data_IF_475768826357
#
_entry.id   IF_475768826357
#
_cell.length_a   1.000
_cell.length_b   1.000
_cell.length_c   1.000
_cell.angle_alpha   90.00
_cell.angle_beta   90.00
_cell.angle_gamma   90.00
#
_symmetry.space_group_name_H-M   'P 1'
#
loop_
_entity.id
_entity.type
_entity.pdbx_description
1 polymer ?
#
# COMPACT_ATOMS: atom_id res chain seq x y z
N UNK A 1 -2.20 -13.05 -5.20
CA UNK A 1 -0.90 -12.97 -5.68
C UNK A 1 -0.38 -12.22 -4.69
N UNK A 2 0.86 -12.75 -4.17
CA UNK A 2 1.45 -12.46 -2.78
C UNK A 2 2.33 -11.24 -3.13
N UNK A 3 2.18 -9.84 -2.38
CA UNK A 3 3.16 -9.02 -2.59
C UNK A 3 3.33 -8.73 -0.97
N UNK A 4 4.70 -8.30 -0.19
CA UNK A 4 5.00 -8.12 0.87
C UNK A 4 4.17 -8.53 2.07
N UNK A 5 4.12 -9.89 1.69
CA UNK A 5 3.17 -10.54 3.29
C UNK A 5 1.40 -10.84 3.20
N UNK A 6 1.05 -10.03 2.20
CA UNK A 6 -0.27 -9.79 1.86
C UNK A 6 -0.62 -9.83 0.72
N UNK A 7 -1.96 -11.05 0.67
CA UNK A 7 -2.60 -11.66 -0.94
C UNK A 7 -3.36 -10.66 -1.28
N UNK A 8 -3.08 -10.50 -2.65
CA UNK A 8 -3.89 -9.29 -3.43
C UNK A 8 -5.07 -10.65 -4.62
N UNK A 9 -6.18 -10.18 -4.58
CA UNK A 9 -6.83 -10.73 -6.23
C UNK A 9 -5.82 -9.93 -7.37
N UNK A 10 -6.33 -10.36 -8.50
CA UNK A 10 -5.45 -10.16 -9.52
C UNK A 10 -5.51 -8.77 -10.29
N UNK A 11 -7.03 -8.10 -10.02
CA UNK A 11 -7.97 -6.82 -10.47
C UNK A 11 -7.09 -5.98 -9.55
N UNK A 12 -6.91 -6.32 -8.04
CA UNK A 12 -6.39 -5.03 -7.34
C UNK A 12 -4.84 -4.97 -7.56
N UNK A 13 -3.88 -6.27 -7.49
CA UNK A 13 -2.96 -6.17 -8.04
C UNK A 13 -2.52 -5.13 -9.61
N UNK A 14 -3.32 -5.48 -10.48
CA UNK A 14 -2.96 -5.20 -11.76
C UNK A 14 -3.17 -3.42 -11.85
N UNK A 15 -4.35 -2.98 -10.82
CA UNK A 15 -4.57 -1.27 -10.62
C UNK A 15 -3.92 -1.09 -9.86
N UNK A 16 -3.10 -1.09 -8.62
CA UNK A 16 -1.76 -1.16 -8.21
C UNK A 16 -0.52 -0.64 -9.21
N UNK A 17 -0.29 -1.71 -9.82
CA UNK A 17 0.75 -1.72 -10.77
C UNK A 17 0.51 -0.62 -11.88
N UNK A 18 -0.36 -0.47 -12.27
CA UNK A 18 -1.43 0.71 -13.11
C UNK A 18 -0.84 2.16 -12.29
N UNK A 19 -1.20 2.40 -11.06
CA UNK A 19 -0.76 3.43 -10.53
C UNK A 19 0.60 4.12 -10.11
N UNK A 20 1.38 2.83 -9.93
CA UNK A 20 2.65 3.29 -10.13
C UNK A 20 3.22 3.66 -11.18
N UNK A 21 2.92 3.01 -12.27
CA UNK A 21 3.60 2.93 -14.30
C UNK A 21 2.53 4.24 -14.33
N UNK A 22 1.81 4.84 -13.30
CA UNK A 22 1.11 6.15 -14.00
C UNK A 22 1.67 7.54 -13.00
N UNK A 23 2.66 7.07 -12.36
CA UNK A 23 3.65 7.49 -11.11
C UNK A 23 2.43 8.40 -10.34
N UNK A 24 1.79 7.87 -9.45
CA UNK A 24 0.71 8.00 -8.85
C UNK A 24 1.31 7.83 -7.06
N UNK A 25 2.35 7.22 -6.91
CA UNK A 25 3.23 6.92 -6.19
C UNK A 25 4.00 8.60 -5.66
N UNK A 26 3.74 9.16 -4.71
CA UNK A 26 4.23 9.80 -4.12
C UNK A 26 5.13 10.06 -2.96
N UNK A 27 5.43 11.34 -2.29
CA UNK A 27 6.39 11.76 -1.49
C UNK A 27 6.20 10.56 -0.13
N UNK A 28 7.57 9.47 0.01
CA UNK A 28 7.70 8.56 0.86
C UNK A 28 8.69 8.95 2.23
N UNK A 29 8.44 8.76 3.00
CA UNK A 29 9.38 8.55 4.63
C UNK A 29 9.29 7.87 5.42
N UNK A 30 10.22 7.35 6.06
CA UNK A 30 10.41 6.35 7.21
C UNK A 30 10.20 6.67 8.65
N UNK A 31 9.60 6.51 9.48
CA UNK A 31 9.46 6.84 11.08
C UNK A 31 9.06 5.39 11.66
N UNK A 32 10.08 4.96 12.40
CA UNK A 32 9.48 3.88 13.65
C UNK A 32 9.54 2.44 13.17
N UNK A 33 10.03 2.54 12.25
CA UNK A 33 10.04 0.85 11.26
C UNK A 33 8.89 0.55 10.67
N UNK A 34 7.88 2.24 10.55
CA UNK A 34 6.75 2.09 9.42
C UNK A 34 7.45 2.83 8.15
N UNK A 35 7.28 2.39 6.86
CA UNK A 35 7.62 3.28 5.68
C UNK A 35 6.15 3.74 5.40
N UNK A 36 6.13 5.24 5.12
CA UNK A 36 4.98 5.73 4.74
C UNK A 36 5.02 6.47 3.18
N UNK A 37 3.73 6.55 2.34
CA UNK A 37 3.52 6.66 0.94
C UNK A 37 2.48 7.43 1.21
N UNK A 38 2.63 8.25 -0.01
CA UNK A 38 1.23 8.79 -0.29
C UNK A 38 0.69 8.31 -2.29
N UNK A 39 -0.48 8.10 -2.19
CA UNK A 39 -1.01 7.63 -3.35
C UNK A 39 -2.10 8.33 -3.80
N UNK A 40 -2.16 8.65 -4.99
CA UNK A 40 -2.71 9.45 -5.65
C UNK A 40 -4.07 8.77 -6.14
N UNK A 41 -4.98 9.51 -5.47
CA UNK A 41 -6.35 8.07 -6.19
C UNK A 41 -7.43 9.47 -6.63
N UNK A 42 -8.58 9.17 -6.30
CA UNK A 42 -9.55 10.54 -6.06
C UNK A 42 -9.39 11.77 -5.10
N UNK A 43 -8.07 11.03 -4.14
CA UNK A 43 -7.78 12.23 -3.23
C UNK A 43 -6.51 11.29 -2.81
N UNK A 44 -5.43 11.99 -2.18
CA UNK A 44 -3.91 11.30 -1.72
C UNK A 44 -4.46 10.79 -0.66
N UNK A 45 -4.06 9.18 -0.74
CA UNK A 45 -4.80 8.14 0.53
C UNK A 45 -3.10 7.90 0.74
N UNK A 46 -2.55 7.49 2.80
CA UNK A 46 -2.02 7.37 2.91
C UNK A 46 -1.61 5.84 3.21
N UNK A 47 -1.01 4.89 2.52
CA UNK A 47 0.15 3.71 3.01
C UNK A 47 0.99 3.91 3.79
N UNK A 48 0.91 2.55 4.39
CA UNK A 48 1.79 2.61 5.48
C UNK A 48 2.24 0.80 5.61
N UNK A 49 3.37 0.78 5.39
CA UNK A 49 4.11 -0.48 5.17
C UNK A 49 4.73 -0.63 6.60
N UNK A 50 4.49 -1.74 7.98
CA UNK A 50 5.38 -1.88 8.77
C UNK A 50 6.17 -3.20 8.58
N UNK A 51 7.52 -2.59 9.47
CA UNK A 51 8.21 -3.80 9.62
C UNK A 51 8.37 -4.47 10.78
N UNK A 52 8.13 -6.02 10.79
CA UNK A 52 8.57 -6.28 12.23
C UNK A 52 10.14 -6.16 12.85
N UNK A 53 10.25 -6.40 13.99
CA UNK A 53 11.61 -6.50 14.62
C UNK A 53 12.63 -7.44 13.59
N UNK A 54 12.80 -8.43 12.88
CA UNK A 54 13.16 -9.08 11.74
C UNK A 54 13.43 -8.52 10.43
N UNK A 55 12.85 -6.94 10.25
CA UNK A 55 12.98 -6.08 9.39
C UNK A 55 11.89 -6.72 7.81
N UNK A 56 11.06 -8.01 8.49
CA UNK A 56 10.08 -8.13 7.70
C UNK A 56 8.95 -7.64 7.26
N UNK A 57 7.99 -7.55 6.56
CA UNK A 57 6.86 -6.99 6.32
C UNK A 57 5.87 -7.94 7.32
N UNK A 58 5.06 -6.84 8.47
CA UNK A 58 4.19 -7.83 9.02
C UNK A 58 3.08 -7.27 8.68
N UNK A 59 2.41 -5.92 8.35
CA UNK A 59 1.15 -5.49 7.70
C UNK A 59 2.08 -4.37 7.15
N UNK A 60 0.59 -4.21 5.89
CA UNK A 60 0.29 -3.24 5.20
C UNK A 60 -0.79 -2.52 5.40
N UNK A 61 -1.35 -0.89 5.13
CA UNK A 61 -2.57 -0.34 5.32
C UNK A 61 -2.77 0.52 4.78
N UNK A 62 -4.23 1.19 4.60
CA UNK A 62 -4.64 2.33 3.59
C UNK A 62 -5.81 2.78 3.82
N UNK A 63 -5.75 4.50 4.46
CA UNK A 63 -6.60 5.29 4.86
C UNK A 63 -7.60 5.37 4.10
N UNK A 64 -7.94 4.60 2.92
CA UNK A 64 -9.10 4.36 1.85
C UNK A 64 -10.19 4.24 2.15
N UNK A 65 -11.51 4.56 2.04
CA UNK A 65 -12.53 3.33 2.40
C UNK A 65 -12.87 2.01 1.90
N UNK A 66 -11.85 1.69 0.93
CA UNK A 66 -11.91 0.20 0.26
C UNK A 66 -11.24 -0.63 1.68
N UNK A 67 -10.21 -0.23 1.86
CA UNK A 67 -9.34 -0.79 3.27
C UNK A 67 -9.79 -0.74 4.38
N UNK A 68 -10.85 -0.02 5.04
CA UNK A 68 -11.73 0.35 6.12
C UNK A 68 -12.28 -1.04 6.70
N UNK A 69 -12.91 -1.71 5.12
CA UNK A 69 -13.18 -3.06 5.46
C UNK A 69 -12.36 -4.17 5.83
N UNK A 70 -11.19 -4.34 5.71
CA UNK A 70 -10.31 -5.01 6.00
C UNK A 70 -9.67 -5.55 5.08
N UNK A 71 -9.63 -4.95 3.75
CA UNK A 71 -9.94 -5.23 2.37
C UNK A 71 -8.50 -4.71 2.15
N UNK A 72 -7.08 -5.80 1.32
CA UNK A 72 -6.77 -5.22 0.46
C UNK A 72 -6.59 -4.75 -0.48
N UNK A 73 -6.06 -3.38 -1.37
CA UNK A 73 -6.74 -2.16 -2.09
C UNK A 73 -5.45 -1.71 -3.21
N UNK A 74 -5.93 -0.96 -3.90
CA UNK A 74 -4.92 -1.04 -5.41
C UNK A 74 -3.63 -0.02 -4.94
N UNK A 75 -3.74 0.52 -3.99
CA UNK A 75 -2.92 1.79 -3.52
C UNK A 75 -1.73 0.95 -2.61
N UNK A 76 -2.19 -0.09 -1.77
CA UNK A 76 -1.29 -0.69 -1.17
C UNK A 76 -0.62 -1.45 -2.39
N UNK A 77 -1.17 -1.86 -3.42
CA UNK A 77 -0.17 -2.68 -4.10
C UNK A 77 0.14 -1.69 -5.47
N UNK A 78 0.46 -0.67 -5.08
CA UNK A 78 1.16 0.62 -6.12
C UNK A 78 2.87 0.58 -5.58
#
# INVERSE_FOLDING_TARGET
MRLLGQEFPKKIYERGYRYYADDRVEDSYVKNQTYHFWVRGSEKYQVQLNLDPKEEVSKMTCDCPYADIGKACKHMAA
#
